data_IF_681630892772
#
_entry.id   IF_681630892772
#
_cell.length_a   1.000
_cell.length_b   1.000
_cell.length_c   1.000
_cell.angle_alpha   90.00
_cell.angle_beta   90.00
_cell.angle_gamma   90.00
#
_symmetry.space_group_name_H-M   'P 1'
#
loop_
_entity.id
_entity.type
_entity.pdbx_description
1 polymer ?
#
# COMPACT_ATOMS: atom_id res chain seq x y z
N UNK A 1 -7.87 20.34 0.33
CA UNK A 1 -6.99 18.91 0.20
C UNK A 1 -7.09 19.18 2.14
N UNK A 2 -6.68 18.47 3.35
CA UNK A 2 -5.88 18.51 4.63
C UNK A 2 -4.46 18.64 4.02
N UNK A 3 -3.72 19.60 4.76
CA UNK A 3 -1.91 19.61 4.58
C UNK A 3 -1.70 18.25 4.78
N UNK A 4 -2.06 17.34 5.16
CA UNK A 4 -1.31 15.85 5.42
C UNK A 4 -1.72 15.44 4.35
N UNK A 5 -2.64 15.21 3.19
CA UNK A 5 -3.16 15.16 2.00
C UNK A 5 -1.81 15.95 1.31
N UNK A 6 -2.22 17.05 1.10
CA UNK A 6 -1.25 17.62 0.46
C UNK A 6 0.64 17.26 0.57
N UNK A 7 0.97 16.83 1.61
CA UNK A 7 2.58 16.53 2.16
C UNK A 7 2.56 14.63 1.66
N UNK A 8 1.31 14.29 1.49
CA UNK A 8 1.38 12.87 0.96
C UNK A 8 1.44 12.91 -0.65
N UNK A 9 0.79 13.74 -1.27
CA UNK A 9 0.92 14.38 -2.79
C UNK A 9 2.14 14.71 -3.28
N UNK A 10 3.01 15.46 -2.31
CA UNK A 10 4.11 16.11 -2.65
C UNK A 10 5.34 14.95 -2.50
N UNK A 11 4.75 14.03 -1.57
CA UNK A 11 5.89 13.40 -1.41
C UNK A 11 6.02 12.00 -2.44
N UNK A 12 4.97 11.74 -3.36
CA UNK A 12 4.58 11.04 -4.42
C UNK A 12 5.04 11.66 -5.60
N UNK A 13 5.24 13.06 -5.71
CA UNK A 13 5.50 13.75 -6.66
C UNK A 13 7.08 14.08 -6.43
N UNK A 14 8.09 12.91 -7.54
CA UNK A 14 9.47 12.99 -7.32
C UNK A 14 10.02 13.91 -8.06
N UNK A 15 11.55 14.45 -7.73
CA UNK A 15 12.02 15.53 -8.40
C UNK A 15 13.06 14.71 -9.36
N UNK A 16 13.04 14.99 -10.89
CA UNK A 16 13.56 14.32 -11.68
C UNK A 16 15.29 14.68 -11.18
N UNK A 17 16.14 14.19 -11.23
CA UNK A 17 17.88 14.38 -10.98
C UNK A 17 18.55 14.58 -12.68
N UNK A 18 17.84 12.93 -13.36
CA UNK A 18 18.78 13.03 -14.80
C UNK A 18 17.21 12.23 -15.45
N UNK A 19 17.50 12.18 -17.25
CA UNK A 19 16.97 11.03 -17.21
C UNK A 19 16.76 9.56 -16.87
N UNK A 20 15.63 9.55 -16.82
CA UNK A 20 15.50 8.09 -15.98
C UNK A 20 15.89 8.12 -14.52
N UNK A 21 16.60 9.19 -13.93
CA UNK A 21 16.74 9.23 -12.52
C UNK A 21 15.88 9.84 -11.60
N UNK A 22 15.65 9.43 -10.30
CA UNK A 22 14.97 10.32 -9.50
C UNK A 22 14.91 10.63 -8.04
N UNK A 23 14.50 11.66 -7.73
CA UNK A 23 14.71 11.30 -6.00
C UNK A 23 13.38 11.94 -5.50
N UNK A 24 12.83 10.92 -4.39
CA UNK A 24 11.55 10.87 -3.88
C UNK A 24 12.40 11.29 -2.41
N UNK A 25 11.48 12.31 -1.61
CA UNK A 25 11.84 12.60 -0.29
C UNK A 25 11.00 11.14 0.76
N UNK A 26 11.44 10.92 1.91
CA UNK A 26 10.91 9.92 2.73
C UNK A 26 10.45 10.18 3.56
N UNK A 27 9.15 9.51 4.42
CA UNK A 27 8.29 10.14 5.61
C UNK A 27 8.57 9.55 6.96
N UNK A 28 8.80 9.49 8.06
CA UNK A 28 8.95 8.84 9.20
C UNK A 28 7.44 8.64 9.59
N UNK A 29 6.81 7.85 9.60
CA UNK A 29 5.24 6.81 10.00
C UNK A 29 5.33 6.21 11.85
N UNK A 30 7.12 7.29 12.05
CA UNK A 30 7.43 6.44 13.58
C UNK A 30 7.69 4.63 13.37
N UNK A 31 7.65 4.08 12.17
CA UNK A 31 8.02 2.65 12.97
C UNK A 31 10.29 3.09 12.27
N UNK A 32 10.63 2.08 12.51
CA UNK A 32 12.06 2.32 12.46
C UNK A 32 12.29 2.22 10.82
N UNK A 33 11.89 1.47 10.30
CA UNK A 33 12.17 1.42 8.18
C UNK A 33 11.47 2.70 7.42
N UNK A 34 11.72 3.03 6.41
CA UNK A 34 11.00 3.22 5.27
C UNK A 34 9.60 2.21 5.26
N UNK A 35 8.65 3.11 5.08
CA UNK A 35 7.10 2.60 4.51
C UNK A 35 7.22 1.67 3.27
N UNK A 36 6.74 0.54 2.77
CA UNK A 36 7.03 0.02 1.85
C UNK A 36 5.96 0.42 0.88
N UNK A 37 4.35 0.73 1.41
CA UNK A 37 3.87 1.57 0.04
C UNK A 37 3.93 2.74 -0.22
N UNK A 38 5.09 3.48 0.36
CA UNK A 38 5.87 4.86 -0.37
C UNK A 38 6.87 4.11 -1.24
N UNK A 39 7.68 3.51 -1.03
CA UNK A 39 8.44 2.70 -1.86
C UNK A 39 7.62 2.28 -3.45
N UNK A 40 6.51 1.62 -3.03
CA UNK A 40 5.81 1.09 -4.14
C UNK A 40 5.03 2.30 -4.94
N UNK A 41 4.12 3.50 -4.32
CA UNK A 41 4.00 4.94 -4.70
C UNK A 41 4.98 5.40 -5.68
N UNK A 42 6.00 5.73 -4.51
CA UNK A 42 7.09 6.87 -5.89
C UNK A 42 8.02 5.68 -6.61
N UNK A 43 7.79 4.51 -6.43
CA UNK A 43 8.52 3.74 -7.79
C UNK A 43 7.43 3.77 -8.97
N UNK A 44 6.57 3.87 -8.58
CA UNK A 44 5.43 4.20 -9.58
C UNK A 44 5.42 5.34 -10.62
N UNK A 45 5.30 6.39 -9.65
CA UNK A 45 5.13 7.94 -9.64
C UNK A 45 6.38 7.79 -10.94
N UNK A 46 8.21 7.05 -10.05
CA UNK A 46 9.28 7.21 -11.72
C UNK A 46 8.87 6.50 -12.53
N UNK A 47 8.45 5.43 -12.61
CA UNK A 47 8.38 4.91 -13.72
C UNK A 47 6.94 5.64 -14.71
N UNK A 48 6.11 6.06 -14.09
CA UNK A 48 5.26 6.40 -14.98
C UNK A 48 5.75 7.89 -15.53
N UNK A 49 6.19 8.82 -15.29
CA UNK A 49 7.51 10.06 -15.36
C UNK A 49 8.21 9.86 -16.84
N UNK A 50 7.89 7.80 -17.15
CA UNK A 50 9.08 7.90 -18.36
C UNK A 50 8.53 7.07 -19.75
N UNK A 51 7.02 6.98 -19.46
CA UNK A 51 6.03 6.71 -20.37
C UNK A 51 5.45 8.00 -20.66
N UNK A 52 4.70 8.02 -22.08
CA UNK A 52 3.53 8.67 -22.85
C UNK A 52 2.43 8.43 -21.76
N UNK A 53 2.16 9.98 -21.67
CA UNK A 53 0.65 9.99 -21.35
C UNK A 53 -0.29 9.27 -21.29
N UNK A 54 -0.66 8.73 -22.69
CA UNK A 54 -2.11 8.11 -23.15
C UNK A 54 -1.41 6.89 -22.46
N UNK A 55 -0.36 6.36 -21.91
CA UNK A 55 -0.32 4.91 -21.31
C UNK A 55 -0.79 4.68 -20.44
N UNK A 56 -1.63 3.75 -19.75
CA UNK A 56 -1.97 4.04 -18.18
C UNK A 56 -0.96 2.62 -17.75
N UNK A 57 -0.44 2.54 -16.44
CA UNK A 57 -0.19 1.44 -15.96
C UNK A 57 -1.52 0.79 -15.52
N UNK A 58 -1.01 -0.40 -15.70
CA UNK A 58 -1.77 -1.56 -15.45
C UNK A 58 -0.89 -2.72 -14.23
N UNK A 59 -0.15 -3.04 -14.08
CA UNK A 59 0.28 -3.89 -13.37
C UNK A 59 1.95 -3.27 -12.35
N UNK A 60 2.09 -3.72 -11.48
CA UNK A 60 3.33 -3.46 -10.85
C UNK A 60 3.81 -4.77 -9.82
N UNK A 61 4.45 -5.37 -9.74
CA UNK A 61 5.45 -6.41 -9.30
C UNK A 61 6.59 -6.07 -8.43
N UNK A 62 6.84 -5.99 -7.80
CA UNK A 62 8.28 -5.88 -6.80
C UNK A 62 8.84 -6.78 -5.41
N UNK A 63 9.62 -6.79 -5.41
CA UNK A 63 10.53 -7.04 -4.21
C UNK A 63 11.34 -6.22 -2.90
N UNK A 64 11.19 -6.40 -2.41
CA UNK A 64 11.90 -5.55 -0.80
C UNK A 64 12.98 -6.30 -0.73
N UNK A 65 13.90 -6.05 -0.55
CA UNK A 65 15.47 -6.59 -0.61
C UNK A 65 16.41 -6.13 0.64
N UNK A 66 16.06 -4.63 1.60
CA UNK A 66 16.96 -4.19 2.51
C UNK A 66 15.63 -3.29 3.28
N UNK A 67 15.69 -3.37 4.67
CA UNK A 67 15.38 -1.91 5.16
C UNK A 67 15.40 -1.06 5.23
N UNK A 68 14.23 0.19 4.63
CA UNK A 68 14.93 1.69 3.75
C UNK A 68 15.32 2.70 5.01
N UNK A 69 15.90 3.54 5.08
CA UNK A 69 15.70 4.22 6.45
C UNK A 69 15.16 5.31 6.31
N UNK A 70 14.03 5.88 6.82
CA UNK A 70 13.10 6.68 6.77
C UNK A 70 13.33 8.43 6.87
N UNK A 71 14.31 8.36 6.96
CA UNK A 71 15.83 9.76 7.67
C UNK A 71 16.14 9.97 6.45
N UNK A 72 16.43 9.35 5.59
CA UNK A 72 17.29 9.53 4.24
C UNK A 72 16.30 9.55 2.79
N UNK A 73 16.27 10.10 1.83
CA UNK A 73 15.85 10.28 0.57
C UNK A 73 16.08 8.99 -0.20
N UNK A 74 15.19 8.66 -1.13
CA UNK A 74 15.25 7.50 -2.02
C UNK A 74 14.97 7.88 -3.77
N UNK A 75 16.65 7.34 -4.20
CA UNK A 75 16.95 7.31 -5.80
C UNK A 75 16.38 6.69 -5.80
N UNK A 76 15.39 6.51 -7.25
CA UNK A 76 14.70 5.74 -8.17
C UNK A 76 15.64 5.88 -9.39
N UNK A 77 16.04 4.56 -10.51
CA UNK A 77 16.63 4.41 -11.43
C UNK A 77 15.80 3.47 -12.38
N UNK A 78 16.03 3.85 -13.46
CA UNK A 78 14.33 3.31 -14.20
C UNK A 78 14.77 2.84 -15.52
N UNK A 79 15.09 1.50 -15.91
CA UNK A 79 15.39 0.69 -17.06
C UNK A 79 13.68 1.03 -17.98
N UNK A 80 13.93 1.63 -19.36
CA UNK A 80 12.82 1.77 -20.16
C UNK A 80 13.63 0.24 -20.63
N UNK A 81 12.66 -1.00 -20.54
CA UNK A 81 13.37 -2.07 -20.51
C UNK A 81 12.49 -2.63 -22.18
N UNK A 82 11.08 -2.00 -22.38
CA UNK A 82 10.66 -1.83 -23.64
C UNK A 82 9.21 -1.29 -23.83
N UNK A 83 9.16 -0.30 -25.39
CA UNK A 83 8.58 0.53 -25.65
C UNK A 83 8.41 -0.15 -26.76
N UNK A 84 7.04 -1.19 -26.99
CA UNK A 84 6.31 -1.41 -28.39
C UNK A 84 5.39 -0.88 -28.51
N UNK A 85 4.47 -1.63 -29.31
CA UNK A 85 3.09 -0.76 -29.61
C UNK A 85 1.78 -0.50 -29.10
N UNK A 86 1.81 -1.37 -28.34
CA UNK A 86 1.01 -2.18 -27.21
C UNK A 86 0.98 -1.69 -25.70
N UNK A 87 1.98 -2.03 -25.29
CA UNK A 87 2.60 -1.91 -24.23
C UNK A 87 4.19 -1.73 -23.78
N UNK A 88 4.18 -0.66 -23.02
CA UNK A 88 5.79 -0.60 -22.03
C UNK A 88 6.18 -1.29 -21.01
N UNK A 89 7.03 -1.70 -20.55
CA UNK A 89 7.42 -2.36 -19.76
C UNK A 89 8.84 -1.16 -18.94
N UNK A 90 8.49 -1.40 -17.61
CA UNK A 90 9.52 0.00 -17.18
C UNK A 90 10.09 -0.69 -15.77
N UNK A 91 11.20 -0.82 -15.63
CA UNK A 91 12.53 -1.50 -14.27
C UNK A 91 12.65 -0.60 -13.21
N UNK A 92 12.27 -0.41 -12.29
CA UNK A 92 12.71 0.61 -11.22
C UNK A 92 13.20 -0.35 -10.08
N UNK A 93 14.56 0.76 -9.80
CA UNK A 93 15.47 0.03 -8.67
C UNK A 93 15.56 1.40 -7.45
N UNK A 94 14.94 0.92 -6.60
CA UNK A 94 15.55 1.78 -5.15
C UNK A 94 16.40 1.87 -5.05
N UNK A 95 16.99 2.72 -4.15
CA UNK A 95 18.66 2.67 -3.87
C UNK A 95 18.32 3.77 -2.42
N UNK A 96 19.26 3.54 -1.56
CA UNK A 96 20.01 4.23 -0.31
C UNK A 96 20.55 3.95 -0.06
N UNK A 97 22.21 4.84 0.45
CA UNK A 97 23.44 4.33 0.90
C UNK A 97 23.88 3.94 -0.39
N UNK A 98 23.98 3.98 -1.65
CA UNK A 98 24.58 2.90 -2.56
C UNK A 98 24.08 2.01 -2.33
N UNK A 99 22.61 1.12 -2.12
CA UNK A 99 22.41 -0.21 -2.35
C UNK A 99 20.68 -0.50 -2.48
N UNK A 100 20.47 -0.98 -3.27
CA UNK A 100 18.90 -1.29 -3.38
C UNK A 100 18.65 -1.92 -2.34
N UNK A 101 16.88 -1.25 -2.43
CA UNK A 101 15.89 -1.50 -0.95
C UNK A 101 15.07 -2.03 -1.33
N UNK A 102 14.86 -1.84 -2.52
CA UNK A 102 13.46 -2.17 -3.35
C UNK A 102 14.05 -2.11 -5.09
N UNK A 103 13.40 -3.39 -5.75
CA UNK A 103 13.14 -3.44 -7.11
C UNK A 103 11.76 -3.90 -7.76
N UNK A 104 11.16 -3.06 -8.65
CA UNK A 104 9.75 -3.39 -9.36
C UNK A 104 10.12 -3.42 -11.07
N UNK A 105 9.42 -4.65 -11.72
CA UNK A 105 8.88 -3.84 -12.96
C UNK A 105 7.36 -3.30 -12.86
N UNK A 106 6.77 -2.25 -13.85
CA UNK A 106 5.42 -1.62 -13.85
C UNK A 106 5.62 -2.11 -15.49
N UNK A 107 4.23 -2.47 -15.82
CA UNK A 107 3.88 -2.50 -17.25
C UNK A 107 2.52 -1.35 -17.11
N UNK A 108 2.68 -0.98 -18.55
CA UNK A 108 1.59 0.26 -19.32
C UNK A 108 1.18 -0.26 -20.86
N UNK A 109 -0.47 0.33 -20.53
CA UNK A 109 -0.91 0.10 -22.19
C UNK A 109 -1.98 1.29 -22.50
N UNK A 110 -2.27 1.30 -24.07
CA UNK A 110 -3.18 2.10 -24.31
C UNK A 110 -4.45 1.49 -23.90
N UNK A 111 -5.32 2.55 -23.55
CA UNK A 111 -6.83 1.88 -23.41
C UNK A 111 -7.35 1.20 -24.72
N UNK A 112 -7.82 -0.02 -24.33
CA UNK A 112 -8.25 -1.13 -25.52
C UNK A 112 -9.69 -1.16 -25.09
N UNK A 113 -10.51 -1.50 -26.05
CA UNK A 113 -11.85 -2.27 -25.59
C UNK A 113 -11.80 -4.02 -25.98
N UNK A 114 -12.27 -4.60 -25.02
CA UNK A 114 -12.28 -6.51 -25.38
C UNK A 114 -12.94 -7.57 -24.41
N UNK A 115 -13.07 -7.98 -24.38
CA UNK A 115 -13.92 -9.10 -23.19
C UNK A 115 -13.64 -8.47 -21.95
N UNK A 116 -14.79 -8.63 -20.85
CA UNK A 116 -15.09 -8.13 -19.54
C UNK A 116 -15.54 -8.73 -18.58
N UNK A 117 -15.23 -9.14 -17.91
CA UNK A 117 -16.33 -10.06 -16.37
C UNK A 117 -14.89 -9.43 -15.19
N UNK A 118 -15.56 -9.42 -14.09
CA UNK A 118 -15.15 -9.41 -12.58
C UNK A 118 -16.20 -10.53 -11.82
N UNK A 119 -15.28 -10.65 -10.67
CA UNK A 119 -16.18 -10.81 -9.41
C UNK A 119 -16.67 -10.06 -9.14
N UNK A 120 -17.79 -10.42 -8.28
CA UNK A 120 -18.95 -9.26 -7.52
C UNK A 120 -18.28 -9.27 -6.18
N UNK A 121 -18.73 -8.00 -6.15
CA UNK A 121 -18.23 -7.10 -4.63
C UNK A 121 -18.92 -7.85 -3.39
N UNK A 122 -17.96 -8.29 -2.36
CA UNK A 122 -18.86 -8.37 -0.82
C UNK A 122 -19.65 -8.06 -0.61
N UNK A 123 -21.00 -8.92 -0.24
CA UNK A 123 -22.30 -7.86 0.26
C UNK A 123 -21.46 -7.45 1.81
N UNK A 124 -21.27 -6.17 2.17
CA UNK A 124 -20.69 -5.82 3.67
C UNK A 124 -21.58 -4.03 3.86
N UNK A 125 -21.42 -4.10 5.29
CA UNK A 125 -21.90 -2.61 5.65
C UNK A 125 -20.80 -1.76 4.90
N UNK A 126 -21.60 -0.19 4.91
CA UNK A 126 -21.05 1.07 4.15
C UNK A 126 -20.26 1.78 4.88
N UNK A 127 -19.38 2.38 4.71
CA UNK A 127 -17.88 2.93 5.58
C UNK A 127 -19.42 4.62 6.08
N UNK A 128 -20.51 4.76 6.23
CA UNK A 128 -21.32 5.55 6.89
C UNK A 128 -20.80 5.74 8.24
N UNK A 129 -20.95 4.26 9.00
CA UNK A 129 -21.44 4.91 10.32
C UNK A 129 -20.64 3.66 11.05
N UNK A 130 -19.12 3.17 10.05
CA UNK A 130 -18.01 2.60 10.80
C UNK A 130 -17.24 3.93 11.47
N UNK A 131 -16.40 3.10 12.79
CA UNK A 131 -15.66 4.34 13.11
C UNK A 131 -14.27 3.51 12.25
N UNK A 132 -13.36 5.21 12.64
CA UNK A 132 -12.32 4.94 11.96
C UNK A 132 -10.82 4.16 12.68
N UNK A 133 -9.86 4.29 11.64
CA UNK A 133 -8.69 3.82 12.49
C UNK A 133 -8.39 4.33 13.59
N UNK A 134 -8.35 5.81 12.97
CA UNK A 134 -7.93 6.85 14.31
C UNK A 134 -8.83 7.08 15.62
N UNK A 135 -10.13 6.81 15.18
CA UNK A 135 -11.08 6.87 16.52
C UNK A 135 -11.09 5.79 17.32
N UNK A 136 -11.05 4.64 16.57
CA UNK A 136 -10.74 3.16 17.52
C UNK A 136 -9.42 3.46 17.97
N UNK A 137 -7.97 3.60 17.63
CA UNK A 137 -7.23 4.16 18.45
C UNK A 137 -6.92 5.26 19.54
N UNK A 138 -7.63 6.39 19.25
CA UNK A 138 -7.95 7.65 20.24
C UNK A 138 -8.85 6.68 21.29
N UNK A 139 -9.80 6.03 21.65
CA UNK A 139 -10.87 5.28 22.64
C UNK A 139 -9.75 4.38 22.78
N UNK A 140 -8.47 3.87 22.66
CA UNK A 140 -7.37 3.15 23.26
C UNK A 140 -6.66 4.00 23.60
N UNK A 141 -6.57 5.67 23.42
CA UNK A 141 -4.78 6.11 23.43
C UNK A 141 -4.26 6.03 25.07
N UNK A 142 -4.69 5.54 25.73
CA UNK A 142 -3.75 5.10 27.34
C UNK A 142 -3.15 3.74 27.21
N UNK A 143 -3.11 3.16 26.17
CA UNK A 143 -2.41 1.32 25.89
C UNK A 143 -1.12 1.95 24.78
N UNK A 144 -1.03 3.35 24.30
CA UNK A 144 -0.59 3.61 23.34
C UNK A 144 0.67 4.01 24.63
N UNK A 145 2.15 3.79 23.97
CA UNK A 145 3.17 4.23 24.83
C UNK A 145 3.52 5.73 24.79
N UNK A 146 3.94 6.38 25.17
CA UNK A 146 3.98 8.25 25.50
C UNK A 146 4.55 8.51 24.35
N UNK A 147 5.65 7.95 23.87
CA UNK A 147 6.86 8.21 22.93
C UNK A 147 6.15 7.92 21.41
N UNK A 148 4.57 7.24 21.34
CA UNK A 148 4.20 6.89 19.88
C UNK A 148 3.05 7.58 20.01
N UNK A 149 2.50 8.34 21.12
CA UNK A 149 0.98 9.11 21.11
C UNK A 149 0.73 9.59 19.56
N UNK A 150 2.18 11.11 20.05
CA UNK A 150 1.87 12.01 19.12
C UNK A 150 1.17 11.49 17.28
N UNK A 151 2.51 10.55 17.15
CA UNK A 151 2.79 9.89 16.21
C UNK A 151 1.43 9.12 15.58
N UNK A 152 0.93 8.18 16.14
CA UNK A 152 -0.33 7.48 16.02
C UNK A 152 -1.54 7.64 15.74
N UNK A 153 -1.51 9.11 16.95
CA UNK A 153 -3.26 9.77 17.11
C UNK A 153 -2.80 10.91 16.18
N UNK A 154 -2.45 11.69 15.29
CA UNK A 154 -2.10 12.40 14.54
C UNK A 154 -3.13 12.09 13.28
N UNK A 155 -3.72 13.22 12.28
CA UNK A 155 -4.41 12.81 10.82
C UNK A 155 -3.41 12.05 10.22
N UNK A 156 -4.36 11.20 8.98
CA UNK A 156 -3.64 10.53 8.48
C UNK A 156 -3.97 11.15 6.92
N UNK A 157 -3.09 10.86 6.34
CA UNK A 157 -3.67 11.31 4.63
C UNK A 157 -4.62 10.57 4.04
N UNK A 158 -4.94 9.41 4.67
CA UNK A 158 -5.50 7.93 4.08
C UNK A 158 -6.59 7.70 5.12
N UNK A 159 -7.91 7.81 5.46
CA UNK A 159 -9.14 7.17 6.22
C UNK A 159 -8.86 5.49 5.92
N UNK A 160 -9.06 4.89 7.15
CA UNK A 160 -9.05 3.26 7.17
C UNK A 160 -10.35 2.98 7.85
N UNK A 161 -11.56 2.81 7.31
CA UNK A 161 -12.70 2.48 8.19
C UNK A 161 -13.33 0.78 8.18
N UNK A 162 -12.25 -0.28 9.51
CA UNK A 162 -12.23 -1.42 9.33
C UNK A 162 -13.97 -1.94 9.39
N UNK A 163 -14.42 -2.66 8.82
CA UNK A 163 -15.64 -3.58 8.71
C UNK A 163 -16.17 -4.00 10.23
N UNK A 164 -14.99 -4.81 10.54
CA UNK A 164 -14.64 -5.46 11.57
C UNK A 164 -14.00 -5.02 12.50
N UNK A 165 -13.73 -4.15 13.89
CA UNK A 165 -13.10 -3.66 14.43
C UNK A 165 -12.66 -4.69 15.36
N UNK A 166 -10.95 -5.06 15.55
CA UNK A 166 -10.23 -6.21 15.86
C UNK A 166 -9.03 -5.27 17.26
N UNK A 167 -9.29 -5.54 18.38
CA UNK A 167 -8.00 -5.29 19.53
C UNK A 167 -6.95 -5.72 19.38
N UNK A 168 -5.96 -4.58 18.92
CA UNK A 168 -4.35 -5.43 18.83
C UNK A 168 -3.84 -5.39 19.78
N UNK A 169 -4.37 -5.27 21.40
CA UNK A 169 -3.80 -5.53 22.33
C UNK A 169 -3.97 -6.95 23.19
N UNK A 170 -5.34 -7.00 22.76
CA UNK A 170 -5.53 -8.73 22.78
C UNK A 170 -6.66 -9.32 21.93
N UNK A 171 -5.37 -9.54 20.40
CA UNK A 171 -5.93 -10.44 19.13
C UNK A 171 -6.31 -11.72 19.88
N UNK A 172 -7.70 -12.00 19.50
CA UNK A 172 -8.11 -12.99 19.18
C UNK A 172 -8.48 -14.05 17.47
N UNK A 173 -7.79 -14.97 17.75
CA UNK A 173 -8.01 -16.01 16.61
C UNK A 173 -9.19 -15.73 15.42
N UNK A 174 -9.02 -15.22 14.50
CA UNK A 174 -10.41 -15.26 13.78
C UNK A 174 -9.94 -15.82 12.26
N UNK A 175 -11.07 -15.58 11.52
CA UNK A 175 -10.71 -15.85 9.77
C UNK A 175 -9.99 -15.30 9.36
N UNK A 176 -9.09 -15.52 8.32
CA UNK A 176 -7.98 -14.96 7.57
C UNK A 176 -8.53 -13.87 6.29
N UNK A 177 -9.63 -13.27 6.85
CA UNK A 177 -10.53 -12.45 6.02
C UNK A 177 -10.14 -11.02 6.90
N UNK A 178 -10.16 -9.92 6.22
CA UNK A 178 -10.36 -8.34 6.28
C UNK A 178 -11.34 -7.82 5.74
N UNK A 179 -12.04 -7.19 5.86
CA UNK A 179 -12.57 -5.96 4.86
C UNK A 179 -12.81 -4.58 5.82
N UNK A 180 -11.86 -3.90 4.67
CA UNK A 180 -11.72 -2.19 4.95
C UNK A 180 -12.49 -1.20 4.00
N UNK A 181 -13.23 -0.11 4.47
CA UNK A 181 -13.38 1.22 3.43
C UNK A 181 -12.22 2.07 3.73
N UNK A 182 -11.46 2.60 2.57
CA UNK A 182 -10.24 3.66 2.75
C UNK A 182 -10.85 4.56 1.79
N UNK A 183 -10.30 5.84 1.88
CA UNK A 183 -9.97 6.91 1.01
C UNK A 183 -9.08 7.88 1.63
N UNK A 184 -8.63 8.98 0.79
CA UNK A 184 -8.19 10.03 0.95
C UNK A 184 -8.68 10.79 2.38
N UNK A 185 -7.94 11.95 2.85
CA UNK A 185 -8.68 13.14 3.77
C UNK A 185 -8.82 14.10 3.07
N UNK A 186 -9.59 14.05 2.07
CA UNK A 186 -10.18 15.25 1.01
C UNK A 186 -9.97 14.56 -0.59
N UNK A 187 -10.12 15.74 -1.04
CA UNK A 187 -10.35 15.84 -3.27
C UNK A 187 -8.57 15.78 -3.29
N UNK A 188 -8.76 15.08 -4.59
CA UNK A 188 -7.41 15.09 -5.32
C UNK A 188 -7.25 15.57 -6.89
N UNK A 189 -6.36 16.75 -7.34
CA UNK A 189 -6.16 16.91 -8.63
C UNK A 189 -6.71 16.01 -9.26
N UNK A 190 -7.13 16.32 -10.40
CA UNK A 190 -7.84 15.27 -11.60
C UNK A 190 -6.44 15.66 -12.60
N UNK A 191 -5.79 14.59 -11.71
CA UNK A 191 -4.71 13.76 -11.91
C UNK A 191 -4.93 11.98 -11.95
N UNK A 192 -4.91 11.63 -13.06
CA UNK A 192 -5.53 10.00 -12.80
C UNK A 192 -4.06 9.38 -12.55
N UNK A 193 -3.01 9.55 -12.59
CA UNK A 193 -1.90 8.49 -12.45
C UNK A 193 -1.69 8.92 -10.85
N UNK A 194 -2.04 10.40 -10.05
CA UNK A 194 -2.38 10.42 -8.85
C UNK A 194 -3.04 9.03 -7.95
N UNK A 195 -3.80 8.94 -8.61
CA UNK A 195 -4.87 8.22 -7.92
C UNK A 195 -4.40 6.83 -7.97
N UNK A 196 -3.59 6.13 -8.63
CA UNK A 196 -3.23 4.92 -9.16
C UNK A 196 -1.90 4.95 -8.47
N UNK A 197 -0.82 6.40 -8.22
CA UNK A 197 0.61 6.30 -7.05
C UNK A 197 -0.22 6.00 -5.55
N UNK A 198 -1.73 6.37 -5.08
CA UNK A 198 -2.24 6.69 -3.84
C UNK A 198 -2.66 5.20 -3.46
N UNK A 199 -2.99 4.61 -4.60
CA UNK A 199 -3.53 3.30 -4.33
C UNK A 199 -2.58 2.35 -4.04
N UNK A 200 -1.41 2.19 -4.83
CA UNK A 200 0.44 1.62 -4.61
C UNK A 200 0.31 1.99 -3.41
N UNK A 201 0.58 3.33 -2.70
CA UNK A 201 0.51 3.40 -1.25
C UNK A 201 -0.23 2.55 -0.67
N UNK A 202 -1.41 3.16 -0.52
CA UNK A 202 -2.81 2.42 0.50
C UNK A 202 -2.39 1.24 0.30
N UNK A 203 -1.95 0.52 -0.54
CA UNK A 203 -2.33 -1.67 -0.73
C UNK A 203 -1.52 -1.97 0.08
N UNK A 204 -0.35 -1.39 0.55
CA UNK A 204 0.74 -2.15 1.27
C UNK A 204 -0.20 -2.17 2.98
N UNK A 205 -1.20 -0.71 3.27
CA UNK A 205 -1.59 -1.44 4.61
C UNK A 205 -2.62 -2.26 4.74
N UNK A 206 -2.57 -2.80 5.92
CA UNK A 206 -3.51 -4.29 6.51
C UNK A 206 -3.08 -5.15 5.56
N UNK A 207 -2.58 -5.83 4.16
CA UNK A 207 -2.62 -6.91 3.82
C UNK A 207 -2.12 -7.56 4.44
N UNK A 208 -0.42 -7.35 4.53
CA UNK A 208 0.25 -8.44 4.98
C UNK A 208 -0.33 -9.26 6.35
N UNK A 209 -0.96 -8.54 7.00
CA UNK A 209 -1.41 -8.68 8.78
C UNK A 209 -2.47 -9.38 8.83
N UNK A 210 -3.37 -9.99 7.28
CA UNK A 210 -4.27 -10.30 7.10
C UNK A 210 -4.52 -11.87 7.62
N UNK A 211 -2.54 -12.45 7.31
CA UNK A 211 -2.00 -13.73 7.31
C UNK A 211 -1.53 -13.78 9.26
N UNK A 212 -1.83 -13.07 9.52
CA UNK A 212 -2.03 -13.34 11.48
C UNK A 212 -2.87 -13.13 12.05
N UNK A 213 -4.21 -13.14 11.55
CA UNK A 213 -5.54 -13.23 12.02
C UNK A 213 -5.68 -14.51 12.57
N UNK A 214 -5.38 -15.18 11.89
CA UNK A 214 -6.20 -17.28 11.96
C UNK A 214 -4.90 -17.67 13.95
N UNK A 215 -3.83 -16.61 13.72
CA UNK A 215 -2.83 -17.18 15.28
C UNK A 215 -3.61 -16.13 16.00
N UNK A 216 -3.91 -14.80 16.28
CA UNK A 216 -4.52 -14.19 17.31
C UNK A 216 -3.09 -13.31 17.88
N UNK A 217 -2.67 -12.97 16.32
CA UNK A 217 -0.81 -11.91 16.34
C UNK A 217 -1.30 -11.30 15.69
N UNK A 218 -0.60 -9.64 16.10
CA UNK A 218 -0.45 -8.67 15.48
C UNK A 218 1.37 -8.54 15.82
N UNK A 219 1.24 -7.20 14.91
CA UNK A 219 2.70 -6.85 14.44
C UNK A 219 2.94 -5.60 15.47
N UNK A 220 2.18 -5.49 16.79
CA UNK A 220 2.67 -4.90 17.68
C UNK A 220 3.29 -5.66 19.08
N UNK A 221 3.17 -7.03 19.15
CA UNK A 221 3.52 -7.61 19.60
C UNK A 221 5.12 -8.17 19.68
N UNK A 222 5.69 -8.06 20.77
CA UNK A 222 6.94 -8.00 20.83
C UNK A 222 7.94 -9.08 20.27
N UNK A 223 6.95 -10.39 20.26
CA UNK A 223 7.56 -12.16 20.42
C UNK A 223 7.45 -11.34 18.43
N UNK A 224 6.62 -10.75 17.85
CA UNK A 224 6.47 -10.94 16.47
C UNK A 224 7.85 -10.16 15.39
N UNK A 225 8.19 -10.73 14.79
CA UNK A 225 9.27 -9.99 13.32
C UNK A 225 8.37 -10.67 12.21
N UNK A 226 8.23 -8.98 11.46
CA UNK A 226 7.17 -9.02 10.14
C UNK A 226 7.86 -8.10 9.33
N UNK A 227 7.67 -8.57 8.14
CA UNK A 227 8.45 -8.00 7.33
C UNK A 227 7.61 -8.26 5.47
N UNK A 228 7.36 -7.16 4.87
CA UNK A 228 6.92 -7.27 3.42
C UNK A 228 8.35 -8.00 2.63
N UNK A 229 7.88 -9.37 1.90
CA UNK A 229 8.81 -9.64 1.14
C UNK A 229 8.99 -9.09 -0.55
N UNK A 230 7.73 -9.20 -1.14
CA UNK A 230 7.17 -8.83 -2.22
C UNK A 230 5.56 -7.71 -2.01
N UNK A 231 5.47 -7.73 -3.76
CA UNK A 231 4.43 -7.04 -3.75
C UNK A 231 3.90 -6.64 -4.97
N UNK A 232 2.37 -7.41 -5.27
CA UNK A 232 1.91 -7.23 -6.52
C UNK A 232 0.70 -6.64 -6.65
N UNK A 233 0.52 -5.75 -7.89
CA UNK A 233 -0.74 -4.80 -7.93
C UNK A 233 -0.82 -4.72 -9.48
N UNK A 234 -2.32 -5.22 -9.47
CA UNK A 234 -2.50 -4.68 -10.76
C UNK A 234 -4.20 -3.92 -11.09
N UNK A 235 -4.14 -2.91 -11.68
CA UNK A 235 -4.92 -2.05 -12.11
C UNK A 235 -6.18 -2.26 -13.28
N UNK A 236 -7.12 -2.22 -12.45
CA UNK A 236 -8.53 -3.03 -13.70
C UNK A 236 -9.48 -1.99 -14.53
N UNK A 237 -9.34 -0.80 -13.99
CA UNK A 237 -10.03 0.40 -14.36
C UNK A 237 -9.79 1.93 -13.47
N UNK A 238 -10.52 2.82 -13.90
CA UNK A 238 -10.33 3.92 -13.31
C UNK A 238 -10.57 3.72 -11.75
N UNK A 239 -10.03 4.50 -11.09
CA UNK A 239 -9.98 4.73 -9.63
C UNK A 239 -10.31 6.09 -9.62
N UNK A 240 -10.93 6.30 -7.98
CA UNK A 240 -10.55 7.70 -7.48
C UNK A 240 -10.47 6.94 -5.96
N UNK A 241 -9.19 7.47 -5.60
CA UNK A 241 -8.57 7.57 -3.93
C UNK A 241 -9.13 8.25 -3.36
N UNK A 242 -9.60 9.19 -3.61
CA UNK A 242 -10.28 10.15 -2.92
C UNK A 242 -12.19 10.56 -2.77
N UNK A 243 -12.53 8.59 -3.23
CA UNK A 243 -14.08 8.29 -2.94
C UNK A 243 -13.39 7.31 -2.22
N UNK A 244 -14.57 6.69 -1.58
CA UNK A 244 -14.54 5.17 -0.89
C UNK A 244 -14.44 3.91 -1.29
N UNK A 245 -13.43 3.57 -1.58
CA UNK A 245 -12.96 2.06 -2.09
C UNK A 245 -12.60 0.79 -1.02
N UNK A 246 -13.72 -0.06 -1.20
CA UNK A 246 -13.46 -1.33 -0.23
C UNK A 246 -12.38 -2.44 -0.96
N UNK A 247 -11.52 -2.10 0.12
CA UNK A 247 -10.44 -3.13 0.22
C UNK A 247 -11.13 -4.50 0.90
N UNK A 248 -11.02 -5.50 0.27
CA UNK A 248 -11.43 -6.93 0.37
C UNK A 248 -10.11 -7.81 0.46
N UNK A 249 -10.05 -8.16 1.38
CA UNK A 249 -8.55 -9.21 1.98
C UNK A 249 -8.42 -10.61 2.13
N UNK A 250 -8.09 -11.18 2.35
CA UNK A 250 -7.95 -12.89 2.38
C UNK A 250 -6.20 -13.42 2.63
N UNK A 251 -6.01 -14.51 3.72
CA UNK A 251 -5.18 -14.68 3.61
C UNK A 251 -5.07 -16.41 2.91
N UNK A 252 -4.76 -17.16 2.26
CA UNK A 252 -5.32 -18.09 2.49
C UNK A 252 -4.37 -19.36 2.62
N UNK A 253 -2.97 -18.94 2.95
CA UNK A 253 -1.91 -19.43 3.36
C UNK A 253 -1.02 -18.88 4.05
N UNK A 254 -0.51 -19.77 5.31
CA UNK A 254 0.55 -19.18 6.04
C UNK A 254 1.09 -20.56 6.56
N UNK A 255 3.01 -19.96 6.44
CA UNK A 255 4.15 -21.40 6.88
C UNK A 255 5.31 -21.15 6.69
N UNK A 256 5.97 -21.80 7.18
CA UNK A 256 7.81 -21.15 7.04
C UNK A 256 7.74 -20.09 7.38
N UNK A 257 7.42 -19.28 8.43
CA UNK A 257 7.45 -18.39 8.67
C UNK A 257 7.17 -17.23 7.84
N UNK A 258 6.42 -17.04 6.50
CA UNK A 258 5.58 -16.95 5.64
C UNK A 258 3.67 -16.57 5.94
N UNK A 259 3.46 -15.43 5.44
CA UNK A 259 1.95 -15.66 5.09
C UNK A 259 1.74 -14.64 3.66
N UNK A 260 1.18 -15.73 2.89
CA UNK A 260 0.82 -14.84 1.59
C UNK A 260 -0.68 -14.70 1.86
N UNK A 261 -0.84 -13.56 1.11
CA UNK A 261 -2.26 -12.18 1.61
C UNK A 261 -2.37 -11.75 0.19
N UNK A 262 -4.05 -11.63 -0.06
CA UNK A 262 -4.65 -11.16 -1.74
C UNK A 262 -5.67 -10.33 -1.21
N UNK A 263 -5.58 -9.04 -1.82
CA UNK A 263 -6.98 -8.38 -1.79
C UNK A 263 -7.26 -7.77 -3.44
N UNK A 264 -8.35 -7.31 -3.18
CA UNK A 264 -9.50 -6.85 -4.14
C UNK A 264 -10.20 -5.50 -3.82
N UNK A 265 -10.27 -4.34 -4.35
CA UNK A 265 -10.44 -3.55 -4.50
C UNK A 265 -11.36 -2.97 -5.29
N UNK A 266 -12.36 -2.56 -5.00
CA UNK A 266 -14.16 -2.11 -5.37
C UNK A 266 -14.38 -0.70 -5.09
N UNK A 267 -14.67 -0.29 -6.08
CA UNK A 267 -14.99 1.15 -6.08
C UNK A 267 -16.88 1.34 -4.93
N UNK A 268 -17.09 2.12 -4.90
CA UNK A 268 -18.75 2.15 -4.69
C UNK A 268 -19.92 1.49 -5.25
N UNK A 269 -19.57 1.73 -6.84
CA UNK A 269 -20.71 1.06 -7.83
C UNK A 269 -20.28 -0.28 -8.01
N UNK A 270 -19.14 -1.07 -6.89
CA UNK A 270 -19.09 -2.39 -6.97
C UNK A 270 -18.24 -2.76 -8.48
N UNK A 271 -17.43 -1.85 -8.96
CA UNK A 271 -16.21 -2.45 -10.22
C UNK A 271 -15.13 -2.70 -8.52
N UNK A 272 -14.33 -3.70 -9.61
CA UNK A 272 -13.29 -4.11 -9.33
C UNK A 272 -12.22 -3.34 -10.04
N UNK A 273 -11.25 -2.45 -8.79
CA UNK A 273 -10.45 -1.16 -9.88
C UNK A 273 -9.19 -1.62 -9.47
N UNK A 274 -8.90 -2.48 -8.60
CA UNK A 274 -7.38 -3.24 -8.61
C UNK A 274 -7.24 -4.53 -7.65
N UNK A 275 -6.64 -5.22 -7.94
CA UNK A 275 -6.24 -6.74 -7.28
C UNK A 275 -4.77 -6.60 -6.96
N UNK A 276 -4.00 -7.09 -5.73
CA UNK A 276 -3.49 -6.78 -4.93
C UNK A 276 -3.13 -8.80 -4.67
N UNK A 277 -1.38 -8.74 -4.65
CA UNK A 277 -0.82 -10.00 -3.54
C UNK A 277 0.47 -9.62 -3.07
N UNK A 278 0.50 -9.96 -2.03
CA UNK A 278 1.89 -10.25 -0.89
C UNK A 278 2.16 -11.19 -0.19
N UNK A 279 3.43 -11.40 -0.29
CA UNK A 279 4.25 -12.38 0.62
C UNK A 279 4.73 -12.21 1.85
N UNK A 280 5.17 -12.03 2.77
CA UNK A 280 5.68 -11.27 3.97
C UNK A 280 6.52 -12.44 5.38
N UNK A 281 7.06 -12.00 5.67
CA UNK A 281 7.68 -12.81 7.08
C UNK A 281 6.62 -12.78 7.91
N UNK A 282 6.42 -13.67 8.47
CA UNK A 282 5.98 -13.26 9.63
C UNK A 282 6.59 -14.13 10.74
N UNK A 283 7.26 -14.19 11.00
CA UNK A 283 7.81 -15.10 12.35
C UNK A 283 7.60 -14.80 13.73
N UNK A 284 7.25 -15.86 14.51
CA UNK A 284 7.12 -15.67 15.71
C UNK A 284 8.47 -16.18 16.76
N UNK A 285 9.06 -15.14 16.93
CA UNK A 285 10.43 -15.41 17.63
C UNK A 285 10.25 -15.71 19.39
N UNK A 286 10.00 -16.89 20.04
CA UNK A 286 9.43 -17.44 21.31
C UNK A 286 10.87 -16.85 21.75
N UNK A 287 11.87 -16.79 21.66
CA UNK A 287 13.17 -16.47 22.08
C UNK A 287 13.10 -14.35 22.41
N UNK A 288 12.46 -14.12 22.16
CA UNK A 288 12.29 -12.42 21.95
C UNK A 288 11.18 -12.16 23.13
N UNK A 289 10.35 -12.60 23.99
CA UNK A 289 9.22 -13.03 24.72
C UNK A 289 9.76 -12.43 26.15
#
# INVERSE_FOLDING_TARGET
MSQVLDDLVALLSLEPIEENLFRGRSQDLGFRQLFGGQVLGQSLSAASQTVEDARHVHSLHGYFLRPGDAGLPVVYQVDRVRDGGSFSTRRVTAIQKGQPIFTCSASFQYDEQGFEHQTSMPQIVGPENLPSELELMQQRAHLIPENMRDKMLCPKPIEFRPVTASDPYNPQPTEAVKYIWFRTDGSLPEVPAMHKYLMAYASDFNLLTTSLLPHGKTVWQKDMQVASLDHSLWFHGDLRADDWLLYAMDSPWAGNSRGFSRGSVYNRAGQLVASVSQEGLIRHRKDWA
#
